data_IF_338400297570
#
_entry.id   IF_338400297570
#
_cell.length_a   1.000
_cell.length_b   1.000
_cell.length_c   1.000
_cell.angle_alpha   90.00
_cell.angle_beta   90.00
_cell.angle_gamma   90.00
#
_symmetry.space_group_name_H-M   'P 1'
#
loop_
_entity.id
_entity.type
_entity.pdbx_description
1 polymer ?
#
# COMPACT_ATOMS: atom_id res chain seq x y z
N UNK A 1 8.01 2.91 -26.76
CA UNK A 1 7.21 3.93 -25.78
C UNK A 1 8.04 4.47 -25.05
N UNK A 2 8.42 5.98 -25.20
CA UNK A 2 9.44 6.61 -24.56
C UNK A 2 9.10 7.23 -23.24
N UNK A 3 10.02 7.76 -22.69
CA UNK A 3 10.04 8.49 -21.07
C UNK A 3 9.22 9.84 -21.06
N UNK A 4 9.20 10.03 -22.20
CA UNK A 4 8.65 11.70 -22.33
C UNK A 4 6.93 11.39 -22.67
N UNK A 5 6.45 10.31 -22.90
CA UNK A 5 5.31 10.09 -23.79
C UNK A 5 4.62 9.36 -21.58
N UNK A 6 5.23 8.93 -20.90
CA UNK A 6 5.03 8.60 -19.73
C UNK A 6 4.55 9.84 -18.47
N UNK A 7 5.48 10.88 -19.17
CA UNK A 7 5.60 12.19 -18.30
C UNK A 7 4.72 12.74 -18.64
N UNK A 8 4.24 13.24 -19.74
CA UNK A 8 2.83 13.92 -20.62
C UNK A 8 1.37 13.11 -19.84
N UNK A 9 1.50 12.68 -19.72
CA UNK A 9 0.17 11.66 -19.41
C UNK A 9 0.12 11.66 -17.93
N UNK A 10 1.22 11.52 -16.94
CA UNK A 10 1.55 11.64 -15.69
C UNK A 10 0.91 13.06 -14.97
N UNK A 11 1.22 13.92 -16.15
CA UNK A 11 0.76 15.45 -15.65
C UNK A 11 -0.12 15.71 -16.84
N UNK A 12 -1.40 15.36 -17.23
CA UNK A 12 -2.50 15.17 -17.45
C UNK A 12 -3.14 14.91 -16.65
N UNK A 13 -2.98 13.30 -15.86
CA UNK A 13 -3.73 12.80 -14.91
C UNK A 13 -3.24 13.61 -13.76
N UNK A 14 -2.37 14.22 -13.58
CA UNK A 14 -2.58 14.66 -12.67
C UNK A 14 -2.83 16.06 -11.95
N UNK A 15 -3.25 16.71 -13.06
CA UNK A 15 -4.85 17.66 -13.32
C UNK A 15 -5.88 17.17 -12.79
N UNK A 16 -6.14 16.17 -12.78
CA UNK A 16 -7.44 15.15 -13.07
C UNK A 16 -7.72 14.45 -11.08
N UNK A 17 -6.21 14.83 -10.49
CA UNK A 17 -6.15 14.00 -9.07
C UNK A 17 -7.46 14.86 -8.13
N UNK A 18 -7.94 13.52 -7.56
CA UNK A 18 -8.98 14.70 -6.86
C UNK A 18 -8.18 14.22 -5.28
N UNK A 19 -6.32 14.22 -5.02
CA UNK A 19 -6.07 14.28 -4.28
C UNK A 19 -6.04 15.84 -3.12
N UNK A 20 -5.54 15.79 -1.85
CA UNK A 20 -5.35 16.93 -1.08
C UNK A 20 -4.67 18.33 -1.81
N UNK A 21 -5.16 19.03 -2.09
CA UNK A 21 -4.40 20.37 -2.46
C UNK A 21 -3.96 21.22 -1.57
N UNK A 22 -3.63 21.22 -0.36
CA UNK A 22 -3.27 22.12 0.61
C UNK A 22 -1.66 21.39 0.64
N UNK A 23 -0.61 21.70 1.10
CA UNK A 23 0.66 21.18 1.70
C UNK A 23 -0.03 20.35 3.07
N UNK A 24 -0.48 20.78 3.40
CA UNK A 24 -0.99 20.66 4.74
C UNK A 24 -1.66 18.74 4.56
N UNK A 25 -2.91 19.11 3.94
CA UNK A 25 -3.09 17.44 3.15
C UNK A 25 -2.07 16.42 2.74
N UNK A 26 -1.35 17.31 1.78
CA UNK A 26 -0.78 16.53 0.87
C UNK A 26 0.47 15.77 2.23
N UNK A 27 0.70 16.58 2.92
CA UNK A 27 1.80 15.89 4.27
C UNK A 27 1.08 14.45 5.17
N UNK A 28 -0.06 15.13 5.13
CA UNK A 28 -0.58 14.08 5.93
C UNK A 28 -0.90 12.93 5.47
N UNK A 29 -1.55 12.96 3.84
CA UNK A 29 -1.75 12.02 2.92
C UNK A 29 -0.24 11.08 2.92
N UNK A 30 0.87 11.91 2.75
CA UNK A 30 2.62 11.15 2.88
C UNK A 30 2.42 10.68 4.00
N UNK A 31 2.55 11.43 5.27
CA UNK A 31 2.88 10.42 6.63
C UNK A 31 2.17 9.13 6.02
N UNK A 32 0.61 9.19 5.75
CA UNK A 32 0.14 8.00 5.96
C UNK A 32 0.53 6.39 4.56
N UNK A 33 1.27 7.04 4.02
CA UNK A 33 2.01 6.14 2.96
C UNK A 33 3.35 5.95 3.61
N UNK A 34 3.60 6.61 4.24
CA UNK A 34 4.77 6.64 5.11
C UNK A 34 5.09 5.59 5.98
N UNK A 35 4.42 5.70 6.90
CA UNK A 35 3.90 5.00 8.53
C UNK A 35 3.24 3.58 8.16
N UNK A 36 2.40 3.61 7.53
CA UNK A 36 1.13 2.18 7.69
C UNK A 36 0.63 1.55 6.33
N UNK A 37 1.46 2.36 5.01
CA UNK A 37 1.48 1.41 4.15
C UNK A 37 2.10 0.17 3.49
N UNK A 38 0.85 -0.97 2.44
CA UNK A 38 1.81 -2.04 1.99
C UNK A 38 2.75 -1.56 1.21
N UNK A 39 3.05 -0.37 1.23
CA UNK A 39 4.46 0.36 0.17
C UNK A 39 5.50 1.06 0.82
N UNK A 40 5.14 1.10 2.51
CA UNK A 40 6.26 1.49 3.12
C UNK A 40 7.35 1.11 3.26
N UNK A 41 8.23 1.86 3.77
CA UNK A 41 9.55 1.32 3.75
C UNK A 41 9.62 -0.35 4.59
N UNK A 42 10.31 -1.42 4.06
CA UNK A 42 10.41 -3.13 4.38
C UNK A 42 10.83 -3.10 5.78
N UNK A 43 10.70 -3.93 6.42
CA UNK A 43 11.22 -4.13 7.60
C UNK A 43 12.71 -4.86 7.61
N UNK A 44 13.74 -4.07 7.57
CA UNK A 44 15.20 -4.76 7.69
C UNK A 44 15.11 -6.18 7.92
N UNK A 45 14.68 -6.64 8.86
CA UNK A 45 14.72 -8.21 9.77
C UNK A 45 13.90 -9.07 8.64
N UNK A 46 12.90 -8.54 8.15
CA UNK A 46 12.42 -9.46 7.12
C UNK A 46 13.18 -9.99 6.02
N UNK A 47 13.72 -8.34 5.02
CA UNK A 47 14.57 -8.54 4.33
C UNK A 47 15.87 -9.80 4.37
N UNK A 48 16.42 -9.18 5.78
CA UNK A 48 17.87 -10.04 5.88
C UNK A 48 17.41 -11.20 6.11
N UNK A 49 16.21 -11.36 6.47
CA UNK A 49 16.06 -13.10 6.52
C UNK A 49 15.71 -13.77 5.22
N UNK A 50 15.29 -12.95 4.30
CA UNK A 50 15.25 -13.41 2.69
C UNK A 50 16.21 -13.27 2.55
N UNK A 51 17.36 -12.99 2.54
CA UNK A 51 18.89 -12.14 1.95
C UNK A 51 19.63 -13.60 2.52
N UNK A 52 19.47 -13.74 3.32
CA UNK A 52 20.38 -15.15 4.54
C UNK A 52 19.84 -16.64 3.55
N UNK A 53 18.37 -16.68 3.06
CA UNK A 53 17.82 -18.13 2.59
C UNK A 53 18.17 -17.67 1.00
N UNK A 54 18.65 -16.97 0.51
CA UNK A 54 19.12 -16.72 -1.10
C UNK A 54 20.37 -16.82 -0.82
N UNK A 55 21.17 -16.27 -0.37
CA UNK A 55 22.83 -16.50 -0.34
C UNK A 55 23.24 -17.78 0.19
N UNK A 56 21.85 -18.65 0.92
CA UNK A 56 22.27 -19.91 1.70
C UNK A 56 23.48 -19.22 3.02
N UNK A 57 23.45 -18.29 3.69
CA UNK A 57 23.93 -17.79 5.01
C UNK A 57 23.01 -17.61 5.89
N UNK A 58 22.88 -18.39 6.72
CA UNK A 58 21.86 -18.43 7.72
C UNK A 58 21.99 -17.09 9.01
N UNK A 59 23.32 -16.69 9.28
CA UNK A 59 23.66 -16.37 10.14
C UNK A 59 24.03 -15.12 9.83
N UNK A 60 23.09 -14.37 8.84
CA UNK A 60 23.49 -12.94 7.92
C UNK A 60 22.63 -11.77 8.67
N UNK A 61 22.36 -10.92 9.66
CA UNK A 61 21.85 -9.94 10.15
C UNK A 61 21.49 -8.92 9.08
N UNK A 62 20.78 -7.70 10.05
CA UNK A 62 20.17 -6.71 9.12
C UNK A 62 21.13 -5.56 9.01
N UNK A 63 22.21 -5.44 10.14
CA UNK A 63 22.72 -5.12 9.76
C UNK A 63 24.43 -5.28 8.75
N UNK A 64 23.92 -6.64 8.11
CA UNK A 64 25.36 -6.95 7.30
C UNK A 64 24.72 -6.90 5.78
N UNK A 65 23.48 -5.38 5.60
CA UNK A 65 23.26 -5.64 4.37
C UNK A 65 23.54 -4.38 3.27
N UNK A 66 24.87 -4.79 3.43
CA UNK A 66 25.98 -3.95 2.44
C UNK A 66 26.29 -4.85 1.08
N UNK A 67 25.83 -5.26 0.17
CA UNK A 67 26.56 -5.66 -0.62
C UNK A 67 27.89 -5.00 -1.45
N UNK A 68 28.94 -5.54 -1.80
CA UNK A 68 30.10 -4.91 -2.51
C UNK A 68 30.35 -5.55 -3.72
N UNK A 69 29.71 -6.47 -4.04
CA UNK A 69 29.38 -7.44 -5.43
C UNK A 69 28.18 -7.18 -6.14
N UNK A 70 28.12 -7.42 -7.38
CA UNK A 70 27.00 -7.43 -8.37
C UNK A 70 26.23 -8.35 -7.91
N UNK A 71 26.59 -9.30 -7.24
CA UNK A 71 25.98 -10.98 -7.07
C UNK A 71 25.11 -10.37 -5.76
N UNK A 72 25.55 -9.76 -4.69
CA UNK A 72 25.29 -9.23 -3.09
C UNK A 72 24.22 -8.36 -3.44
N UNK A 73 24.44 -7.58 -4.37
CA UNK A 73 23.18 -6.76 -5.31
C UNK A 73 22.43 -7.16 -5.61
N UNK A 74 22.28 -8.23 -6.46
CA UNK A 74 21.09 -8.71 -6.93
C UNK A 74 20.03 -9.29 -5.88
N UNK A 75 21.17 -9.83 -5.22
CA UNK A 75 20.43 -10.72 -3.89
C UNK A 75 19.64 -10.08 -2.97
N UNK A 76 19.95 -8.81 -2.66
CA UNK A 76 19.27 -7.91 -1.81
C UNK A 76 18.32 -7.53 -2.65
N UNK A 77 18.36 -7.17 -4.11
CA UNK A 77 17.56 -6.81 -4.75
C UNK A 77 16.11 -7.89 -4.85
N UNK A 78 16.54 -8.62 -4.85
CA UNK A 78 15.60 -10.31 -4.67
C UNK A 78 14.85 -10.79 -3.51
N UNK A 79 15.74 -10.04 -2.22
CA UNK A 79 14.66 -10.20 -0.74
C UNK A 79 14.10 -9.40 -0.65
N UNK A 80 14.31 -8.04 -1.14
CA UNK A 80 13.29 -6.52 -0.83
C UNK A 80 11.93 -7.12 -1.69
N UNK A 81 11.95 -7.41 -2.67
CA UNK A 81 11.25 -8.09 -3.50
C UNK A 81 10.24 -9.33 -3.35
N UNK A 82 10.93 -10.10 -2.22
CA UNK A 82 10.10 -11.05 -1.54
C UNK A 82 9.38 -10.93 -0.44
N UNK A 83 10.04 -10.04 0.18
CA UNK A 83 9.78 -9.06 1.92
C UNK A 83 9.08 -8.74 1.48
N UNK A 84 8.78 -7.58 0.41
CA UNK A 84 7.42 -6.74 -0.43
C UNK A 84 6.40 -7.62 -0.43
N UNK A 85 6.81 -8.99 -1.19
CA UNK A 85 5.21 -9.44 -1.79
C UNK A 85 4.77 -10.03 -0.86
N UNK A 86 5.48 -11.04 0.31
CA UNK A 86 4.89 -11.50 1.57
C UNK A 86 3.96 -10.13 2.04
N UNK A 87 4.48 -9.21 2.89
CA UNK A 87 3.88 -8.43 3.15
C UNK A 87 2.73 -7.72 2.17
N UNK A 88 2.40 -7.33 1.18
CA UNK A 88 1.64 -7.48 0.33
C UNK A 88 0.36 -8.32 0.21
N UNK A 89 0.76 -9.84 -0.02
CA UNK A 89 -0.18 -11.07 0.13
C UNK A 89 -1.03 -10.69 1.56
N UNK A 90 0.03 -10.62 2.94
CA UNK A 90 -0.76 -10.59 4.12
C UNK A 90 -1.81 -9.78 4.33
N UNK A 91 -1.43 -8.47 3.76
CA UNK A 91 -2.12 -7.46 4.09
C UNK A 91 -3.53 -7.57 3.50
N UNK A 92 -3.82 -8.04 2.04
CA UNK A 92 -4.96 -8.49 1.73
C UNK A 92 -5.45 -9.59 2.43
N UNK A 93 -4.57 -10.77 2.96
CA UNK A 93 -5.31 -11.57 3.71
C UNK A 93 -5.92 -11.07 5.04
N UNK A 94 -5.33 -10.43 5.26
CA UNK A 94 -5.61 -9.72 7.00
C UNK A 94 -6.84 -8.83 6.54
N UNK A 95 -7.23 -8.19 5.30
CA UNK A 95 -8.20 -7.17 4.48
C UNK A 95 -9.87 -8.63 4.30
N UNK A 96 -9.21 -9.52 4.01
CA UNK A 96 -10.42 -10.04 3.62
C UNK A 96 -11.15 -11.52 4.37
N UNK A 97 -10.29 -11.49 5.65
CA UNK A 97 -10.57 -11.93 6.71
C UNK A 97 -10.93 -11.18 7.84
N UNK A 98 -11.21 -9.97 7.47
CA UNK A 98 -11.54 -8.70 8.51
C UNK A 98 -10.86 -8.38 9.64
N UNK A 99 -9.56 -8.96 9.71
CA UNK A 99 -8.25 -8.58 10.58
C UNK A 99 -7.55 -7.40 10.96
N UNK A 100 -8.21 -6.83 9.61
CA UNK A 100 -7.74 -5.79 8.87
C UNK A 100 -8.11 -4.63 9.69
N UNK A 101 -8.15 -3.59 10.77
CA UNK A 101 -8.65 -2.27 10.79
C UNK A 101 -8.71 -0.89 10.12
N UNK A 102 -10.10 -0.75 10.16
CA UNK A 102 -10.25 0.31 9.59
C UNK A 102 -9.33 1.41 9.66
N UNK A 103 -9.66 2.63 8.23
CA UNK A 103 -8.65 3.51 8.67
C UNK A 103 -9.37 4.87 9.66
N UNK A 104 -8.55 5.52 10.37
CA UNK A 104 -8.64 5.95 11.08
C UNK A 104 -9.54 7.40 10.85
N UNK A 105 -9.36 7.84 9.78
CA UNK A 105 -10.34 8.13 8.77
C UNK A 105 -11.77 7.69 8.69
N UNK A 106 -11.77 6.24 8.19
CA UNK A 106 -13.11 5.61 8.73
C UNK A 106 -13.43 5.67 9.86
N UNK A 107 -13.05 5.76 10.88
CA UNK A 107 -13.84 5.62 12.42
C UNK A 107 -13.85 6.95 12.72
N UNK A 108 -13.32 8.02 12.36
CA UNK A 108 -13.75 9.25 12.34
C UNK A 108 -14.92 9.56 11.65
N UNK A 109 -15.32 9.44 10.39
CA UNK A 109 -16.66 9.19 9.63
C UNK A 109 -17.81 8.27 10.58
N UNK A 110 -17.64 7.02 10.90
CA UNK A 110 -18.48 6.43 11.67
C UNK A 110 -18.86 7.17 12.99
N UNK A 111 -17.99 7.86 13.44
CA UNK A 111 -18.16 8.72 14.48
C UNK A 111 -19.53 10.06 14.43
N UNK A 112 -18.87 10.49 12.91
CA UNK A 112 -19.53 11.75 12.71
C UNK A 112 -20.42 11.30 12.07
N UNK A 113 -21.42 9.92 11.67
CA UNK A 113 -22.44 9.17 11.43
C UNK A 113 -23.36 8.97 12.33
N UNK A 114 -23.14 8.91 13.48
CA UNK A 114 -23.87 8.28 15.03
C UNK A 114 -23.99 9.94 15.55
N UNK A 115 -23.48 10.56 15.28
CA UNK A 115 -24.06 12.48 15.72
C UNK A 115 -24.71 12.66 15.07
N UNK A 116 -24.85 12.43 13.57
CA UNK A 116 -25.92 13.20 12.97
C UNK A 116 -27.32 12.42 12.92
N UNK A 117 -27.00 10.94 13.41
CA UNK A 117 -28.26 10.51 13.79
C UNK A 117 -29.21 10.40 15.30
N UNK A 118 -28.11 10.94 16.57
CA UNK A 118 -28.22 11.00 17.37
C UNK A 118 -29.42 12.42 17.62
N UNK A 119 -28.56 13.54 16.90
CA UNK A 119 -29.18 15.06 16.66
C UNK A 119 -30.11 15.21 15.57
N UNK A 120 -30.57 14.10 14.81
CA UNK A 120 -31.88 13.58 14.16
C UNK A 120 -32.77 13.17 14.92
N UNK A 121 -32.58 12.01 15.92
CA UNK A 121 -33.80 11.73 16.84
C UNK A 121 -33.85 12.64 18.16
N UNK A 122 -32.94 13.54 18.40
CA UNK A 122 -33.44 14.62 19.53
C UNK A 122 -34.10 15.44 19.16
N UNK A 123 -33.39 15.90 18.10
CA UNK A 123 -33.63 17.69 17.92
C UNK A 123 -34.95 17.72 16.84
N UNK A 124 -35.99 18.64 17.07
CA UNK A 124 -36.99 19.19 15.87
C UNK A 124 -36.08 19.71 14.88
N UNK A 125 -35.52 19.11 13.37
CA UNK A 125 -35.43 19.43 12.79
C UNK A 125 -36.23 19.88 11.31
N UNK A 126 -36.00 20.95 10.77
CA UNK A 126 -36.48 21.46 9.60
C UNK A 126 -36.56 20.01 8.33
N UNK A 127 -37.62 20.40 7.58
CA UNK A 127 -37.12 19.54 6.00
C UNK A 127 -36.07 19.41 5.41
N UNK A 128 -35.46 20.14 5.05
CA UNK A 128 -34.40 20.77 4.88
C UNK A 128 -32.87 20.48 5.44
N UNK A 129 -32.99 20.66 6.56
CA UNK A 129 -31.82 20.27 7.63
C UNK A 129 -31.88 18.56 7.23
N UNK A 130 -33.37 17.99 7.89
CA UNK A 130 -33.44 16.43 7.62
C UNK A 130 -32.81 15.93 5.93
N UNK A 131 -32.99 16.53 5.10
CA UNK A 131 -32.72 15.90 4.12
C UNK A 131 -30.97 16.31 3.41
N UNK A 132 -30.21 17.48 3.95
CA UNK A 132 -28.99 17.28 3.79
C UNK A 132 -28.10 16.53 5.17
N UNK A 133 -28.92 16.13 6.24
CA UNK A 133 -28.65 15.36 6.35
C UNK A 133 -28.10 13.61 6.20
N UNK A 134 -28.99 13.11 5.82
CA UNK A 134 -29.19 12.19 4.67
C UNK A 134 -28.59 12.13 3.92
N UNK A 135 -27.95 12.84 3.24
CA UNK A 135 -27.46 13.18 2.13
C UNK A 135 -26.10 12.95 2.66
N UNK A 136 -26.21 13.29 3.69
CA UNK A 136 -24.58 13.25 4.53
C UNK A 136 -24.27 11.79 4.88
N UNK A 137 -24.89 10.89 5.51
CA UNK A 137 -24.91 9.87 5.64
C UNK A 137 -25.31 8.74 4.51
N UNK A 138 -25.72 8.78 3.66
CA UNK A 138 -25.62 8.67 2.28
C UNK A 138 -24.25 8.15 1.77
N UNK A 139 -23.32 9.76 1.76
CA UNK A 139 -21.83 9.40 1.66
C UNK A 139 -21.08 9.13 2.71
N UNK A 140 -21.43 9.25 4.11
CA UNK A 140 -20.63 8.19 4.61
C UNK A 140 -20.81 6.77 4.34
N UNK A 141 -21.91 6.42 4.55
CA UNK A 141 -22.50 4.97 4.11
C UNK A 141 -21.15 4.74 2.47
N UNK A 142 -21.71 5.16 1.71
CA UNK A 142 -20.69 4.95 0.27
C UNK A 142 -19.25 4.95 0.55
N UNK A 143 -18.57 5.61 1.56
CA UNK A 143 -17.00 5.86 2.40
C UNK A 143 -16.73 4.41 2.82
N UNK A 144 -17.82 3.96 3.53
CA UNK A 144 -17.41 2.48 4.32
C UNK A 144 -17.25 1.46 3.44
N UNK A 145 -18.65 1.64 3.13
CA UNK A 145 -18.53 0.23 1.48
C UNK A 145 -17.15 0.54 0.52
N UNK A 146 -17.00 1.49 0.12
CA UNK A 146 -15.25 1.16 -0.58
C UNK A 146 -14.18 1.23 -0.19
N UNK A 147 -14.28 1.25 1.37
CA UNK A 147 -13.22 0.72 2.24
C UNK A 147 -13.61 -0.64 2.92
N UNK A 148 -14.37 -0.74 3.40
CA UNK A 148 -14.30 -2.27 3.95
C UNK A 148 -15.05 -3.44 3.42
N UNK A 149 -15.75 -3.15 1.89
CA UNK A 149 -16.18 -4.79 1.46
C UNK A 149 -15.66 -4.82 0.25
N UNK A 150 -15.75 -6.56 0.27
CA UNK A 150 -15.06 -6.82 -0.56
C UNK A 150 -15.63 -6.16 -2.22
N UNK A 151 -14.35 -6.01 -3.07
CA UNK A 151 -14.45 -5.50 -4.12
C UNK A 151 -14.34 -3.37 -3.82
N UNK A 152 -14.75 -3.46 -2.80
CA UNK A 152 -14.38 -1.92 -2.27
C UNK A 152 -12.81 -1.51 -2.90
N UNK A 153 -12.75 0.04 -3.17
CA UNK A 153 -11.91 0.08 -3.64
C UNK A 153 -10.11 -0.18 -2.72
N UNK A 154 -10.17 -0.11 -1.37
CA UNK A 154 -9.24 -0.76 -0.40
C UNK A 154 -9.19 -2.20 -1.10
N UNK A 155 -10.12 -2.94 -1.22
CA UNK A 155 -10.13 -4.26 -1.94
C UNK A 155 -9.14 -4.19 -2.94
N UNK A 156 -9.49 -3.61 -4.31
CA UNK A 156 -9.13 -3.36 -5.58
C UNK A 156 -7.41 -3.02 -5.52
N UNK A 157 -7.51 -2.38 -4.74
CA UNK A 157 -6.04 -1.56 -4.14
C UNK A 157 -4.95 -2.31 -3.55
N UNK A 158 -5.45 -3.43 -2.27
CA UNK A 158 -4.56 -4.39 -2.10
C UNK A 158 -4.40 -5.40 -3.46
N UNK A 159 -5.46 -6.34 -4.00
CA UNK A 159 -5.48 -6.96 -4.80
C UNK A 159 -3.74 -6.17 -5.86
N UNK A 160 -4.15 -4.83 -6.40
CA UNK A 160 -2.97 -4.37 -7.48
C UNK A 160 -1.77 -4.27 -6.77
N UNK A 161 -1.71 -4.07 -5.17
CA UNK A 161 0.04 -4.27 -4.87
C UNK A 161 0.41 -5.82 -4.74
N UNK A 162 -0.36 -6.68 -4.41
CA UNK A 162 0.01 -8.17 -4.88
C UNK A 162 0.81 -8.51 -6.49
N UNK A 163 -0.44 -7.81 -7.19
CA UNK A 163 -0.24 -8.25 -8.96
C UNK A 163 1.58 -7.23 -8.68
N UNK A 164 1.69 -5.78 -8.36
CA UNK A 164 2.76 -5.08 -8.80
C UNK A 164 3.81 -6.30 -7.46
N UNK A 165 3.60 -6.14 -6.56
CA UNK A 165 4.63 -6.85 -5.94
C UNK A 165 5.46 -8.51 -6.77
N UNK A 166 4.11 -8.88 -6.91
CA UNK A 166 4.56 -10.61 -8.22
C UNK A 166 5.43 -10.42 -9.28
N UNK A 167 5.06 -9.23 -10.07
CA UNK A 167 5.75 -8.70 -11.32
C UNK A 167 7.22 -8.24 -10.81
N UNK A 168 7.03 -7.64 -9.49
CA UNK A 168 8.79 -7.28 -8.88
C UNK A 168 9.83 -7.74 -9.13
N UNK A 169 9.23 -8.91 -8.22
CA UNK A 169 9.71 -10.49 -7.67
C UNK A 169 9.90 -11.38 -8.74
N UNK A 170 9.06 -11.54 -10.23
CA UNK A 170 9.52 -11.95 -11.32
C UNK A 170 10.50 -11.46 -12.13
N UNK A 171 10.94 -10.12 -11.82
CA UNK A 171 11.76 -8.99 -12.45
C UNK A 171 13.49 -9.63 -11.56
N UNK A 172 13.14 -9.43 -10.33
CA UNK A 172 14.66 -9.41 -9.55
C UNK A 172 15.31 -10.78 -9.44
N UNK A 173 13.99 -12.16 -9.85
CA UNK A 173 14.03 -13.28 -9.52
C UNK A 173 15.48 -13.59 -11.41
N UNK A 174 14.55 -13.10 -12.38
CA UNK A 174 15.16 -13.07 -13.47
C UNK A 174 16.88 -12.51 -13.11
N UNK A 175 17.09 -11.25 -12.89
CA UNK A 175 18.34 -10.56 -12.93
C UNK A 175 19.04 -11.07 -11.89
N UNK A 176 18.56 -12.02 -10.45
CA UNK A 176 19.90 -12.27 -9.99
C UNK A 176 20.09 -13.82 -10.28
N UNK A 177 18.92 -14.84 -10.92
CA UNK A 177 19.81 -16.27 -12.33
C UNK A 177 20.41 -15.69 -13.21
N UNK A 178 20.19 -14.87 -13.95
CA UNK A 178 21.58 -13.86 -14.96
C UNK A 178 22.86 -13.81 -14.55
N UNK A 179 23.13 -12.94 -13.01
CA UNK A 179 23.98 -12.66 -12.17
C UNK A 179 24.92 -14.03 -11.72
N UNK A 180 24.04 -14.90 -10.99
CA UNK A 180 24.37 -15.99 -10.13
C UNK A 180 24.97 -16.98 -11.59
N UNK A 181 24.61 -16.97 -12.70
CA UNK A 181 24.72 -18.07 -13.31
C UNK A 181 26.66 -17.49 -14.72
N UNK A 182 26.06 -16.20 -14.45
CA UNK A 182 27.57 -15.50 -15.00
C UNK A 182 28.38 -15.87 -14.10
N UNK A 183 28.15 -15.65 -12.65
CA UNK A 183 29.44 -15.86 -11.60
C UNK A 183 30.08 -17.32 -11.48
N UNK A 184 28.81 -17.94 -11.68
CA UNK A 184 29.32 -19.51 -11.70
C UNK A 184 30.35 -20.07 -13.35
N UNK A 185 29.62 -19.37 -14.16
CA UNK A 185 30.62 -19.42 -15.55
C UNK A 185 32.12 -19.13 -15.66
N UNK A 186 32.32 -18.21 -14.71
CA UNK A 186 33.34 -17.79 -14.43
C UNK A 186 34.25 -18.35 -13.35
N UNK A 187 33.85 -18.98 -12.84
CA UNK A 187 34.66 -19.43 -11.72
C UNK A 187 35.33 -21.18 -12.27
#
# INVERSE_FOLDING_TARGET
MTHRDQTARNRVNAQKSTGPRSERGKAVVAQNARRHGVTGRLDPTSVASWLAVILNQPDLQAQDLMPDDDLGVQALILAQAEAGLVRAEQALKDFESGRERPSDVLTEFKELRDMILDELAVEPCTKRQRREALSLLTRIAKVEVEETARGGKRHRLLQRYVREARAQRRKALQSWVAVRDQARMAA
#
